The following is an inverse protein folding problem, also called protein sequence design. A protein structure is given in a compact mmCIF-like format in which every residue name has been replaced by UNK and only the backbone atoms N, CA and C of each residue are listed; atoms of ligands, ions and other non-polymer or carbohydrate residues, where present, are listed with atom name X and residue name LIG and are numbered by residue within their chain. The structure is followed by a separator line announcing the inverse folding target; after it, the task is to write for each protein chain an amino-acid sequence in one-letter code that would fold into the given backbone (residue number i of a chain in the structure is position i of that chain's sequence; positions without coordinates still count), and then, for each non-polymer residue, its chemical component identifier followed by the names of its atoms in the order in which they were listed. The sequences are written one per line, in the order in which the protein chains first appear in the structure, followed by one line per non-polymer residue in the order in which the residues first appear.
data_IF_766128740289
#
_entry.id   IF_766128740289
#
_cell.length_a   1.000
_cell.length_b   1.000
_cell.length_c   1.000
_cell.angle_alpha   90.00
_cell.angle_beta   90.00
_cell.angle_gamma   90.00
#
_symmetry.space_group_name_H-M   'P 1'
#
loop_
_entity.id
_entity.type
_entity.pdbx_description
1 polymer ?
#
# COMPACT_ATOMS: atom_id res chain seq x y z
N UNK A 1 44.59 9.78 -14.58
CA UNK A 1 44.65 8.92 -13.26
C UNK A 1 42.42 9.08 -13.33
N UNK A 2 42.29 7.72 -14.44
CA UNK A 2 40.81 7.78 -14.33
C UNK A 2 40.01 7.59 -13.13
N UNK A 3 39.06 8.28 -12.31
CA UNK A 3 38.64 7.46 -10.89
C UNK A 3 36.89 6.83 -11.65
N UNK A 4 37.15 6.13 -11.19
CA UNK A 4 35.59 5.17 -11.62
C UNK A 4 34.64 5.58 -10.76
N UNK A 5 33.49 5.62 -11.14
CA UNK A 5 32.61 6.33 -11.24
C UNK A 5 31.32 5.20 -9.83
N UNK A 6 32.02 4.26 -9.59
CA UNK A 6 31.69 3.52 -8.44
C UNK A 6 32.92 4.06 -6.89
N UNK A 7 34.12 4.64 -7.32
CA UNK A 7 34.59 5.07 -6.55
C UNK A 7 33.82 6.65 -5.74
N UNK A 8 33.79 7.35 -6.69
CA UNK A 8 33.23 8.95 -6.41
C UNK A 8 31.93 8.12 -5.75
N UNK A 9 31.34 7.19 -6.12
CA UNK A 9 29.66 7.27 -5.52
C UNK A 9 29.99 6.55 -4.01
N UNK A 10 31.17 5.74 -3.58
CA UNK A 10 31.40 5.75 -2.53
C UNK A 10 32.08 6.62 -1.77
N UNK A 11 32.81 7.56 -1.92
CA UNK A 11 33.02 8.97 -1.62
C UNK A 11 32.23 9.58 -1.05
N UNK A 12 30.88 9.93 -2.15
CA UNK A 12 29.87 10.48 -1.68
C UNK A 12 29.22 9.76 -0.57
N UNK A 13 28.97 9.05 -0.68
CA UNK A 13 28.06 7.93 0.50
C UNK A 13 28.72 8.22 1.75
N UNK A 14 30.17 8.13 1.74
CA UNK A 14 30.97 8.31 3.08
C UNK A 14 31.04 9.60 3.57
N UNK A 15 31.04 10.87 2.95
CA UNK A 15 30.81 12.12 3.35
C UNK A 15 29.46 12.28 3.73
N UNK A 16 28.17 11.23 3.44
CA UNK A 16 26.70 11.83 3.57
C UNK A 16 26.90 11.00 5.01
N UNK A 17 27.24 9.98 5.38
CA UNK A 17 27.44 9.39 6.72
C UNK A 17 28.16 9.88 7.53
N UNK A 18 29.31 10.57 7.12
CA UNK A 18 30.03 11.16 8.46
C UNK A 18 29.24 12.55 8.61
N UNK A 19 28.76 13.08 7.59
CA UNK A 19 27.72 14.61 8.01
C UNK A 19 26.55 14.09 8.49
N UNK A 20 25.94 12.78 8.07
CA UNK A 20 24.39 12.36 9.19
C UNK A 20 24.41 11.91 10.55
N UNK A 21 26.27 11.38 10.35
CA UNK A 21 26.68 11.00 12.14
C UNK A 21 26.88 12.52 12.94
N UNK A 22 27.16 13.23 12.25
CA UNK A 22 28.12 14.27 13.23
C UNK A 22 26.26 15.40 13.64
N UNK A 23 25.48 15.23 12.86
CA UNK A 23 24.24 15.68 12.71
C UNK A 23 23.42 15.11 13.67
N UNK A 24 23.24 14.17 13.44
CA UNK A 24 22.69 13.09 14.79
C UNK A 24 23.04 13.10 16.27
N UNK A 25 24.55 13.08 15.87
CA UNK A 25 25.09 13.53 17.62
C UNK A 25 24.82 15.01 17.86
N UNK A 26 24.60 15.69 17.26
CA UNK A 26 24.10 17.68 17.78
C UNK A 26 22.80 17.55 17.96
N UNK A 27 21.89 16.93 17.49
CA UNK A 27 20.68 17.40 16.90
C UNK A 27 19.61 15.65 18.11
N UNK A 28 19.77 14.95 17.98
CA UNK A 28 19.28 13.53 18.19
C UNK A 28 19.46 13.61 19.54
N UNK A 29 18.55 14.14 21.14
CA UNK A 29 18.57 13.41 22.12
C UNK A 29 18.29 12.05 22.34
N UNK A 30 19.10 11.48 23.43
CA UNK A 30 18.42 10.26 23.93
C UNK A 30 16.92 9.92 24.35
N UNK A 31 16.14 10.82 25.02
CA UNK A 31 14.79 10.97 24.54
C UNK A 31 13.74 10.70 23.36
N UNK A 32 14.59 11.64 22.25
CA UNK A 32 13.80 11.76 20.80
C UNK A 32 14.15 10.58 20.34
N UNK A 33 15.15 9.88 20.11
CA UNK A 33 15.80 8.87 19.59
C UNK A 33 14.85 7.82 20.48
N UNK A 34 14.53 7.70 21.66
CA UNK A 34 13.56 6.32 21.99
C UNK A 34 12.30 6.67 21.68
N UNK A 35 11.98 7.76 21.22
CA UNK A 35 10.58 8.02 21.23
C UNK A 35 9.81 7.50 19.76
N UNK A 36 11.39 8.11 18.81
CA UNK A 36 10.94 8.24 17.41
C UNK A 36 10.94 6.60 16.74
N UNK A 37 11.94 5.77 17.45
CA UNK A 37 12.14 4.16 17.74
C UNK A 37 11.03 3.62 17.93
N UNK A 38 10.20 4.12 19.18
CA UNK A 38 9.37 3.22 19.35
C UNK A 38 7.93 3.78 19.08
N UNK A 39 7.89 4.92 17.79
CA UNK A 39 6.97 5.18 17.05
C UNK A 39 7.15 4.10 15.68
N UNK A 40 8.18 4.15 15.59
CA UNK A 40 8.37 3.44 13.80
C UNK A 40 8.29 1.89 14.33
N UNK A 41 8.31 1.47 16.07
CA UNK A 41 8.32 -0.39 16.09
C UNK A 41 6.77 -0.38 16.13
N UNK A 42 6.02 0.57 17.22
CA UNK A 42 4.95 0.40 17.33
C UNK A 42 3.63 0.81 16.35
N UNK A 43 3.90 1.58 15.54
CA UNK A 43 3.13 2.09 14.19
C UNK A 43 3.53 0.72 13.03
N UNK A 44 4.60 0.70 12.89
CA UNK A 44 4.69 -0.34 11.91
C UNK A 44 4.39 -1.60 12.53
N UNK A 45 4.12 -2.09 13.73
CA UNK A 45 3.34 -3.49 14.27
C UNK A 45 2.02 -3.02 13.96
N UNK A 46 1.18 -2.09 13.83
CA UNK A 46 0.11 -1.88 14.96
C UNK A 46 -0.60 -1.10 13.36
N UNK A 47 0.06 -0.62 12.38
CA UNK A 47 -0.47 -0.09 10.92
C UNK A 47 -1.46 -1.42 10.26
N UNK A 48 -0.65 -2.35 10.29
CA UNK A 48 -1.95 -3.72 9.55
C UNK A 48 -3.21 -3.66 10.06
N UNK A 49 -3.29 -3.65 11.86
CA UNK A 49 -4.63 -3.45 12.60
C UNK A 49 -5.43 -2.40 12.31
N UNK A 50 -4.84 -1.26 11.51
CA UNK A 50 -5.86 0.26 11.23
C UNK A 50 -6.88 -0.49 10.01
N UNK A 51 -8.18 -0.21 10.59
CA UNK A 51 -8.81 -0.54 9.51
C UNK A 51 -8.58 -0.35 7.76
N UNK A 52 -9.19 -1.16 7.09
CA UNK A 52 -8.15 -0.68 5.58
C UNK A 52 -9.14 0.04 4.50
N UNK A 53 -8.56 1.09 4.72
CA UNK A 53 -9.26 2.41 3.65
C UNK A 53 -8.87 1.71 2.13
N UNK A 54 -10.27 1.11 1.71
CA UNK A 54 -9.73 0.76 0.58
C UNK A 54 -10.19 2.02 -1.04
N UNK A 55 -10.76 3.13 -0.04
CA UNK A 55 -10.78 4.45 -0.68
C UNK A 55 -9.70 5.16 -1.44
N UNK A 56 -8.61 5.04 -1.07
CA UNK A 56 -7.52 5.50 -2.40
C UNK A 56 -7.27 4.48 -3.55
N UNK A 57 -7.45 3.08 -3.42
CA UNK A 57 -8.12 2.25 -4.83
C UNK A 57 -8.53 3.12 -5.92
N UNK A 58 -10.03 3.60 -5.04
CA UNK A 58 -11.03 4.11 -5.93
C UNK A 58 -11.12 5.15 -6.98
N UNK A 59 -9.78 5.83 -6.53
CA UNK A 59 -9.38 7.27 -7.45
C UNK A 59 -8.57 6.83 -8.47
N UNK A 60 -8.86 5.94 -9.35
CA UNK A 60 -8.25 5.97 -10.73
C UNK A 60 -9.19 5.75 -12.18
N UNK A 61 -10.44 6.27 -11.71
CA UNK A 61 -11.36 5.86 -13.48
C UNK A 61 -11.13 6.87 -14.51
N UNK A 62 -9.92 6.68 -15.28
CA UNK A 62 -9.73 7.65 -16.61
C UNK A 62 -11.18 7.07 -17.50
N UNK A 63 -11.60 7.65 -18.35
CA UNK A 63 -12.94 6.84 -19.11
C UNK A 63 -12.08 6.10 -20.08
N UNK A 64 -11.78 4.77 -19.70
CA UNK A 64 -11.91 3.72 -20.39
C UNK A 64 -13.22 2.96 -21.38
N UNK A 65 -12.90 2.37 -22.41
CA UNK A 65 -14.09 1.89 -22.85
C UNK A 65 -14.55 1.05 -22.19
N UNK A 66 -16.42 0.89 -22.12
CA UNK A 66 -17.43 -0.01 -21.66
C UNK A 66 -16.98 -1.19 -21.23
N UNK A 67 -16.82 -1.23 -20.24
CA UNK A 67 -16.25 -2.57 -18.93
C UNK A 67 -17.01 -3.21 -18.63
N UNK A 68 -17.04 -4.06 -18.66
CA UNK A 68 -18.08 -5.59 -18.91
C UNK A 68 -18.41 -5.82 -16.96
N UNK A 69 -19.36 -7.17 -16.77
CA UNK A 69 -19.44 -7.31 -15.59
C UNK A 69 -18.44 -8.89 -15.43
N UNK A 70 -17.35 -8.88 -16.36
CA UNK A 70 -16.51 -9.72 -16.16
C UNK A 70 -14.93 -9.32 -16.17
N UNK A 71 -15.18 -7.95 -16.32
CA UNK A 71 -14.01 -6.98 -16.52
C UNK A 71 -13.72 -6.48 -14.98
N UNK A 72 -12.28 -6.53 -14.11
CA UNK A 72 -12.11 -5.97 -12.94
C UNK A 72 -12.53 -4.32 -12.68
N UNK A 73 -12.32 -4.10 -13.90
CA UNK A 73 -12.00 -2.60 -13.69
C UNK A 73 -13.74 -1.80 -13.86
N UNK A 74 -14.56 -2.46 -14.06
CA UNK A 74 -15.97 -2.16 -13.90
C UNK A 74 -16.63 -1.27 -12.91
N UNK A 75 -17.31 -0.20 -12.57
CA UNK A 75 -17.13 0.80 -11.53
C UNK A 75 -18.07 0.04 -10.70
N UNK A 76 -19.01 -0.98 -10.79
CA UNK A 76 -19.20 -1.89 -9.74
C UNK A 76 -18.68 -2.61 -8.94
N UNK A 77 -17.18 -2.47 -8.98
CA UNK A 77 -16.49 -3.52 -8.69
C UNK A 77 -15.12 -2.12 -7.91
N UNK A 78 -15.65 -1.31 -8.05
CA UNK A 78 -14.09 -0.17 -6.98
C UNK A 78 -13.64 -0.69 -6.08
N UNK A 79 -14.29 -1.64 -5.14
CA UNK A 79 -13.30 -1.89 -3.61
C UNK A 79 -13.29 -3.76 -3.74
N UNK A 80 -14.12 -3.91 -4.48
CA UNK A 80 -14.46 -6.05 -4.99
C UNK A 80 -12.44 -6.72 -4.32
N UNK A 81 -12.78 -7.29 -3.61
CA UNK A 81 -11.50 -8.08 -3.79
C UNK A 81 -11.89 -9.44 -3.39
N UNK A 82 -11.37 -10.68 -4.44
CA UNK A 82 -11.60 -11.73 -4.57
C UNK A 82 -11.80 -12.38 -6.55
N UNK A 83 -12.71 -12.92 -6.07
CA UNK A 83 -13.38 -13.60 -7.91
C UNK A 83 -14.57 -13.44 -8.38
N UNK A 84 -14.87 -12.55 -9.09
CA UNK A 84 -15.95 -12.16 -10.04
C UNK A 84 -17.11 -13.66 -9.83
N UNK A 85 -18.59 -13.48 -9.04
CA UNK A 85 -19.63 -14.58 -9.46
C UNK A 85 -19.96 -14.93 -10.84
N UNK A 86 -19.81 -13.40 -11.56
CA UNK A 86 -19.85 -13.86 -13.13
C UNK A 86 -19.02 -14.67 -13.85
N UNK A 87 -17.78 -15.28 -13.58
CA UNK A 87 -17.15 -15.60 -13.80
C UNK A 87 -17.17 -17.20 -13.03
N UNK A 88 -18.02 -17.13 -12.03
CA UNK A 88 -17.79 -18.69 -11.82
C UNK A 88 -19.53 -19.45 -11.35
N UNK A 89 -20.32 -19.15 -12.43
CA UNK A 89 -21.49 -19.81 -12.80
C UNK A 89 -22.71 -18.66 -11.87
N UNK A 90 -22.32 -17.75 -11.65
CA UNK A 90 -23.10 -16.90 -10.63
C UNK A 90 -23.60 -15.70 -11.79
N UNK A 91 -24.32 -13.79 -11.28
CA UNK A 91 -24.52 -12.90 -12.11
C UNK A 91 -23.94 -12.25 -11.21
N UNK A 92 -24.15 -11.18 -11.38
CA UNK A 92 -23.75 -9.40 -11.11
C UNK A 92 -24.14 -9.34 -9.48
N UNK A 93 -25.61 -10.09 -9.43
CA UNK A 93 -26.50 -9.87 -8.01
C UNK A 93 -26.84 -11.17 -7.40
N UNK A 94 -26.62 -12.81 -8.31
CA UNK A 94 -26.59 -13.76 -7.76
C UNK A 94 -25.75 -14.89 -7.44
N UNK A 95 -25.60 -15.25 -6.76
CA UNK A 95 -24.52 -16.15 -6.13
C UNK A 95 -24.45 -17.70 -7.32
N UNK A 96 -23.63 -18.49 -7.70
CA UNK A 96 -22.84 -19.87 -8.03
C UNK A 96 -24.23 -20.35 -7.36
N UNK A 97 -24.66 -21.39 -8.42
CA UNK A 97 -25.45 -22.72 -7.95
C UNK A 97 -24.81 -23.29 -6.75
N UNK A 98 -25.24 -23.79 -5.43
CA UNK A 98 -24.20 -24.20 -4.35
C UNK A 98 -23.69 -23.99 -3.21
N UNK A 99 -23.26 -22.84 -3.84
CA UNK A 99 -22.89 -21.32 -2.62
C UNK A 99 -24.30 -20.89 -1.93
N UNK A 100 -24.05 -20.23 -0.85
CA UNK A 100 -24.80 -19.31 0.48
C UNK A 100 -24.35 -17.81 0.52
N UNK A 101 -24.72 -17.30 0.06
CA UNK A 101 -25.19 -15.49 0.25
C UNK A 101 -24.42 -15.06 1.74
N UNK A 102 -23.36 -14.37 1.63
CA UNK A 102 -22.67 -13.92 2.98
C UNK A 102 -23.84 -12.78 3.40
N UNK A 103 -23.99 -12.79 4.81
CA UNK A 103 -24.56 -12.00 6.03
C UNK A 103 -24.05 -10.99 6.16
N UNK A 104 -22.90 -10.72 5.80
CA UNK A 104 -22.15 -9.45 5.92
C UNK A 104 -21.58 -9.50 4.59
N UNK A 105 -21.53 -7.74 4.46
CA UNK A 105 -20.41 -7.22 3.31
C UNK A 105 -19.84 -5.89 3.47
N UNK A 106 -19.17 -5.39 2.75
CA UNK A 106 -18.38 -3.81 2.79
C UNK A 106 -18.92 -2.99 1.78
N UNK A 107 -18.78 -2.11 2.17
CA UNK A 107 -19.61 -1.01 1.05
C UNK A 107 -18.17 -0.52 0.50
N UNK A 108 -18.54 -0.13 -0.99
CA UNK A 108 -17.57 0.74 -1.85
C UNK A 108 -18.36 1.72 -2.43
N UNK A 109 -17.61 3.36 -2.03
CA UNK A 109 -18.86 4.40 -2.65
C UNK A 109 -17.62 4.98 -4.18
#
# INVERSE_FOLDING_TARGET
MSGDPVSKLMGVFDRAAESAARKSAQLIGRRSLLSSLGKVLVGGAVLPMLPFDRSARAQGAAPAPEKTDTDCEYWRYCALDGFLCSCCGGSLTSCPPGTEPSTVTWVGT
#
